data_IF_870174595206
#
_entry.id   IF_870174595206
#
_cell.length_a   1.000
_cell.length_b   1.000
_cell.length_c   1.000
_cell.angle_alpha   90.00
_cell.angle_beta   90.00
_cell.angle_gamma   90.00
#
_symmetry.space_group_name_H-M   'P 1'
#
loop_
_entity.id
_entity.type
_entity.pdbx_description
1 polymer ?
#
# COMPACT_ATOMS: atom_id res chain seq x y z
N UNK A 1 -2.12 15.03 -10.41
CA UNK A 1 -1.02 14.80 -11.06
C UNK A 1 -1.89 15.46 -12.18
N UNK A 2 -1.11 16.43 -12.85
CA UNK A 2 -1.51 17.14 -14.24
C UNK A 2 -1.62 16.15 -15.32
N UNK A 3 -2.48 16.62 -15.76
CA UNK A 3 -3.24 15.97 -16.97
C UNK A 3 -1.85 15.52 -18.34
N UNK A 4 -1.36 16.28 -17.85
CA UNK A 4 0.03 16.30 -19.42
C UNK A 4 1.05 15.00 -18.71
N UNK A 5 0.94 14.47 -17.49
CA UNK A 5 1.55 13.78 -17.07
C UNK A 5 1.04 12.37 -17.11
N UNK A 6 -0.14 12.26 -17.71
CA UNK A 6 -1.13 10.93 -18.16
C UNK A 6 -1.06 10.74 -19.51
N UNK A 7 -0.79 9.53 -19.57
CA UNK A 7 -0.34 8.80 -21.23
C UNK A 7 -1.35 7.60 -21.32
N UNK A 8 -1.92 7.64 -22.61
CA UNK A 8 -2.55 6.08 -22.65
C UNK A 8 -2.03 5.54 -23.15
N UNK A 9 -2.32 4.24 -22.83
CA UNK A 9 -1.38 3.34 -23.73
C UNK A 9 -2.15 2.15 -24.36
N UNK A 10 -2.11 1.99 -25.85
CA UNK A 10 -3.04 0.59 -26.44
C UNK A 10 -3.10 -0.85 -26.31
N UNK A 11 -3.90 -0.67 -24.96
CA UNK A 11 -3.79 -2.18 -24.40
C UNK A 11 -5.56 -2.46 -24.28
N UNK A 12 -6.29 -3.43 -23.86
CA UNK A 12 -7.44 -3.88 -23.26
C UNK A 12 -7.46 -5.91 -22.70
N UNK A 13 -7.77 -5.40 -21.81
CA UNK A 13 -8.13 -6.70 -20.97
C UNK A 13 -9.82 -6.80 -20.85
N UNK A 14 -10.69 -8.03 -21.04
CA UNK A 14 -12.09 -8.02 -21.24
C UNK A 14 -12.50 -8.31 -19.57
N UNK A 15 -13.49 -8.11 -19.28
CA UNK A 15 -14.13 -8.35 -18.20
C UNK A 15 -13.86 -9.61 -17.39
N UNK A 16 -13.83 -10.88 -17.96
CA UNK A 16 -13.41 -11.98 -17.67
C UNK A 16 -11.60 -12.41 -17.20
N UNK A 17 -10.80 -11.04 -17.90
CA UNK A 17 -9.69 -11.52 -17.90
C UNK A 17 -8.66 -11.63 -18.86
N UNK A 18 -9.40 -12.31 -19.89
CA UNK A 18 -8.40 -12.60 -21.52
C UNK A 18 -8.31 -11.38 -21.85
N UNK A 19 -7.12 -11.85 -22.36
CA UNK A 19 -6.69 -10.56 -22.95
C UNK A 19 -7.47 -10.09 -24.74
N UNK A 20 -7.95 -8.53 -24.81
CA UNK A 20 -9.11 -8.53 -25.98
C UNK A 20 -7.91 -7.87 -26.97
N UNK A 21 -6.76 -6.83 -26.44
CA UNK A 21 -5.78 -6.29 -27.17
C UNK A 21 -4.67 -6.30 -27.26
N UNK A 22 -3.76 -7.23 -26.90
CA UNK A 22 -2.01 -7.14 -26.62
C UNK A 22 -1.21 -5.52 -26.40
N UNK A 23 -0.80 -5.61 -25.38
CA UNK A 23 -0.04 -4.10 -24.99
C UNK A 23 0.99 -3.71 -26.15
N UNK A 24 0.72 -2.52 -26.34
CA UNK A 24 1.55 -1.90 -27.03
C UNK A 24 3.01 -1.59 -26.08
N UNK A 25 3.66 -2.50 -26.00
CA UNK A 25 4.98 -2.25 -25.71
C UNK A 25 5.94 -1.24 -25.59
N UNK A 26 5.73 -0.84 -27.14
CA UNK A 26 6.68 0.42 -27.23
C UNK A 26 5.99 1.43 -27.46
N UNK A 27 4.50 1.62 -27.50
CA UNK A 27 3.83 3.31 -26.85
C UNK A 27 4.59 3.13 -25.51
N UNK A 28 4.17 2.15 -23.74
CA UNK A 28 5.00 2.01 -23.09
C UNK A 28 5.87 2.56 -22.88
N UNK A 29 7.20 2.46 -23.66
CA UNK A 29 8.52 3.24 -24.05
C UNK A 29 8.40 4.18 -24.18
N UNK A 30 8.13 5.06 -25.04
CA UNK A 30 7.55 6.16 -25.43
C UNK A 30 7.17 6.93 -24.66
N UNK A 31 5.70 6.74 -23.65
CA UNK A 31 5.42 7.28 -22.52
C UNK A 31 6.43 7.24 -21.46
N UNK A 32 7.00 6.15 -21.26
CA UNK A 32 7.82 6.67 -19.60
C UNK A 32 9.51 6.96 -20.42
N UNK A 33 9.30 7.22 -21.64
CA UNK A 33 10.82 7.77 -21.42
C UNK A 33 10.34 9.75 -21.53
N UNK A 34 9.29 10.20 -22.41
CA UNK A 34 8.61 11.65 -22.37
C UNK A 34 8.30 11.80 -20.82
N UNK A 35 7.98 11.19 -20.26
CA UNK A 35 7.59 11.14 -18.76
C UNK A 35 9.34 11.15 -17.96
N UNK A 36 9.74 10.41 -18.61
CA UNK A 36 11.60 10.92 -17.55
C UNK A 36 11.94 12.04 -18.19
N UNK A 37 11.71 12.61 -19.19
CA UNK A 37 12.46 14.17 -19.81
C UNK A 37 11.28 15.29 -19.03
N UNK A 38 10.27 14.74 -18.75
CA UNK A 38 9.45 15.87 -18.08
C UNK A 38 9.92 15.90 -16.13
N UNK A 39 10.61 15.27 -16.34
CA UNK A 39 11.47 15.04 -14.95
C UNK A 39 10.79 14.33 -13.74
N UNK A 40 9.46 13.41 -14.31
CA UNK A 40 9.17 12.42 -13.07
C UNK A 40 10.34 11.47 -12.82
N UNK A 41 10.12 11.10 -10.78
CA UNK A 41 10.77 9.95 -10.36
C UNK A 41 10.29 8.99 -9.87
N UNK A 42 8.96 8.81 -10.52
CA UNK A 42 8.42 7.49 -10.25
C UNK A 42 6.90 7.39 -11.16
N UNK A 43 6.32 5.95 -11.62
CA UNK A 43 5.34 6.13 -12.98
C UNK A 43 4.37 4.99 -11.92
N UNK A 44 3.03 5.44 -11.97
CA UNK A 44 1.98 4.42 -12.19
C UNK A 44 1.23 4.40 -13.29
N UNK A 45 0.92 2.68 -12.98
CA UNK A 45 0.39 2.05 -13.97
C UNK A 45 -1.10 1.47 -13.89
N UNK A 46 -1.89 2.09 -14.76
CA UNK A 46 -3.25 1.42 -14.15
C UNK A 46 -4.09 1.01 -15.36
N UNK A 47 -4.36 -0.13 -15.30
CA UNK A 47 -5.31 -0.79 -16.57
C UNK A 47 -6.70 -1.16 -16.17
N UNK A 48 -7.18 -1.27 -17.56
CA UNK A 48 -8.63 -1.85 -16.75
C UNK A 48 -8.94 -2.95 -16.61
N UNK A 49 -9.41 -3.59 -15.70
CA UNK A 49 -9.28 -5.47 -15.18
C UNK A 49 -8.16 -5.59 -15.03
N UNK A 50 -7.43 -4.80 -14.87
CA UNK A 50 -5.80 -5.66 -14.17
C UNK A 50 -5.93 -6.59 -13.13
N UNK A 51 -6.63 -6.46 -11.85
CA UNK A 51 -7.43 -6.92 -10.92
C UNK A 51 -7.64 -8.39 -10.84
N UNK A 52 -7.72 -8.65 -12.38
CA UNK A 52 -8.78 -10.33 -13.03
C UNK A 52 -7.11 -10.87 -12.92
N UNK A 53 -6.79 -9.96 -14.11
CA UNK A 53 -5.34 -10.83 -14.92
C UNK A 53 -4.29 -9.39 -15.01
N UNK A 54 -3.35 -9.38 -14.22
CA UNK A 54 -2.35 -8.03 -13.95
C UNK A 54 -1.14 -8.36 -15.12
N UNK A 55 -0.90 -9.41 -16.03
CA UNK A 55 -0.42 -9.85 -16.91
C UNK A 55 0.63 -8.26 -17.88
N UNK A 56 -0.79 -7.52 -18.28
CA UNK A 56 -0.34 -6.30 -18.83
C UNK A 56 0.39 -4.79 -18.41
N UNK A 57 -0.26 -4.62 -17.02
CA UNK A 57 0.66 -3.79 -15.88
C UNK A 57 1.96 -4.59 -15.80
N UNK A 58 2.10 -5.60 -15.22
CA UNK A 58 3.75 -6.37 -15.29
C UNK A 58 4.67 -6.08 -16.56
N UNK A 59 4.10 -6.32 -17.47
CA UNK A 59 4.56 -6.06 -18.77
C UNK A 59 5.01 -4.50 -18.80
N UNK A 60 4.25 -3.76 -18.79
CA UNK A 60 4.62 -2.22 -18.85
C UNK A 60 5.35 -1.87 -17.66
N UNK A 61 5.42 -2.33 -16.35
CA UNK A 61 6.13 -2.08 -15.26
C UNK A 61 7.62 -2.32 -15.82
N UNK A 62 7.70 -3.61 -16.67
CA UNK A 62 9.03 -4.32 -16.52
C UNK A 62 9.68 -3.51 -17.89
N UNK A 63 8.81 -3.43 -18.91
CA UNK A 63 9.42 -2.26 -20.20
C UNK A 63 9.63 -1.04 -19.76
N UNK A 64 8.59 -0.22 -18.86
CA UNK A 64 9.43 1.01 -18.22
C UNK A 64 10.51 1.26 -17.48
N UNK A 65 10.86 0.01 -16.75
CA UNK A 65 11.98 -0.40 -15.94
C UNK A 65 13.12 -0.26 -16.97
N UNK A 66 13.17 -1.11 -17.75
CA UNK A 66 14.27 -1.51 -19.00
C UNK A 66 14.33 -0.48 -19.88
N UNK A 67 13.55 0.68 -20.23
CA UNK A 67 13.96 1.71 -21.05
C UNK A 67 14.08 2.93 -20.41
N UNK A 68 14.37 2.98 -18.94
CA UNK A 68 14.00 4.09 -18.31
C UNK A 68 15.19 4.19 -17.21
N UNK A 69 15.43 2.93 -16.68
CA UNK A 69 15.89 3.10 -15.37
C UNK A 69 15.21 3.16 -14.24
N UNK A 70 14.14 3.79 -14.08
CA UNK A 70 13.22 4.17 -13.35
C UNK A 70 12.40 3.26 -12.39
N UNK A 71 13.11 3.06 -11.09
CA UNK A 71 12.43 1.88 -9.97
C UNK A 71 11.36 1.72 -9.49
N UNK A 72 11.30 3.26 -9.32
CA UNK A 72 9.92 3.84 -8.75
C UNK A 72 8.60 3.76 -9.36
N UNK A 73 8.03 2.57 -10.08
CA UNK A 73 7.05 2.10 -10.54
C UNK A 73 6.26 0.96 -9.54
N UNK A 74 5.15 1.61 -9.40
CA UNK A 74 4.10 0.74 -8.79
C UNK A 74 2.52 0.30 -9.72
N UNK A 75 2.11 -1.04 -9.78
CA UNK A 75 1.25 -0.74 -10.61
C UNK A 75 0.02 -1.55 -9.51
N UNK A 76 -1.07 -0.87 -10.08
CA UNK A 76 -2.61 -0.54 -9.59
C UNK A 76 -3.02 -1.90 -9.14
N UNK A 77 -2.62 -3.49 -9.91
CA UNK A 77 -3.08 -4.60 -9.23
C UNK A 77 -2.00 -5.42 -8.17
N UNK A 78 -1.05 -4.69 -8.09
CA UNK A 78 0.21 -4.89 -6.82
C UNK A 78 -0.80 -4.13 -6.09
N UNK A 79 -1.05 -3.09 -5.79
CA UNK A 79 -1.21 -1.84 -4.44
C UNK A 79 -2.74 -2.41 -4.21
N UNK A 80 -3.64 -2.90 -5.12
CA UNK A 80 -5.03 -2.29 -4.25
C UNK A 80 -6.00 -3.60 -5.60
N UNK A 81 -5.65 -4.63 -5.66
CA UNK A 81 -6.64 -6.24 -6.93
C UNK A 81 -7.79 -5.74 -5.76
N UNK A 82 -8.59 -4.88 -6.58
CA UNK A 82 -10.09 -5.10 -6.23
C UNK A 82 -10.41 -3.85 -7.79
N UNK A 83 -11.95 -4.36 -7.81
CA UNK A 83 -12.98 -3.70 -8.65
C UNK A 83 -12.99 -2.08 -8.26
N UNK A 84 -12.93 -1.49 -9.14
CA UNK A 84 -12.67 0.31 -9.55
C UNK A 84 -11.48 0.60 -10.01
N UNK A 85 -11.51 1.67 -11.18
CA UNK A 85 -10.22 1.67 -11.71
C UNK A 85 -9.78 3.56 -10.96
N UNK A 86 -11.07 4.21 -10.41
CA UNK A 86 -10.45 5.13 -9.42
C UNK A 86 -9.74 5.06 -8.57
N UNK A 87 -10.65 4.19 -7.90
CA UNK A 87 -9.69 3.97 -6.63
C UNK A 87 -8.34 3.04 -6.74
N UNK A 88 -8.09 2.39 -7.81
CA UNK A 88 -6.96 1.64 -8.19
C UNK A 88 -5.77 2.61 -8.57
N UNK A 89 -6.04 3.59 -9.59
CA UNK A 89 -5.55 4.42 -9.88
C UNK A 89 -4.92 5.48 -8.83
N UNK A 90 -6.02 6.21 -8.08
CA UNK A 90 -5.41 6.56 -7.47
C UNK A 90 -4.24 6.14 -6.09
N UNK A 91 -4.47 5.24 -5.59
CA UNK A 91 -3.36 4.19 -4.94
C UNK A 91 -2.29 4.05 -5.03
N UNK A 92 -2.07 3.67 -6.41
CA UNK A 92 -1.18 3.56 -7.30
C UNK A 92 -0.62 4.61 -7.70
N UNK A 93 -1.14 6.06 -7.56
CA UNK A 93 -0.54 7.20 -7.86
C UNK A 93 -0.06 7.52 -6.24
N UNK A 94 -0.82 7.56 -5.62
CA UNK A 94 -0.14 7.92 -3.80
C UNK A 94 0.81 7.26 -3.71
N UNK A 95 0.65 5.54 -3.69
CA UNK A 95 1.92 4.68 -3.33
C UNK A 95 3.49 5.35 -4.37
N UNK A 96 3.49 5.21 -5.11
CA UNK A 96 4.67 5.87 -6.10
C UNK A 96 4.99 7.34 -5.54
N UNK A 97 4.65 8.19 -5.49
CA UNK A 97 4.31 9.55 -4.59
C UNK A 97 5.12 9.55 -3.26
N UNK A 98 4.75 8.36 -2.31
CA UNK A 98 5.25 8.62 -0.99
C UNK A 98 6.16 7.57 -1.10
N UNK A 99 6.77 6.50 -2.16
CA UNK A 99 7.53 5.49 -2.11
C UNK A 99 8.91 6.24 -1.83
N UNK A 100 9.91 7.09 -2.49
CA UNK A 100 11.06 7.32 -2.37
C UNK A 100 10.96 8.11 -0.74
N UNK A 101 10.08 8.90 -0.05
CA UNK A 101 10.11 9.15 1.39
C UNK A 101 10.24 8.58 2.26
N UNK A 102 9.17 7.42 2.23
CA UNK A 102 9.41 6.60 2.82
C UNK A 102 10.26 5.59 3.03
N UNK A 103 10.93 5.35 2.17
CA UNK A 103 12.19 4.28 1.73
C UNK A 103 13.29 4.57 2.39
N UNK A 104 13.06 5.99 2.19
CA UNK A 104 14.49 6.57 3.12
C UNK A 104 14.46 6.87 4.42
N UNK A 105 12.85 6.90 4.99
CA UNK A 105 12.62 7.26 6.60
C UNK A 105 12.82 5.58 7.17
N UNK A 106 12.19 4.49 6.67
CA UNK A 106 12.63 3.65 7.03
C UNK A 106 13.73 3.16 6.80
N UNK A 107 14.79 3.48 6.07
CA UNK A 107 15.78 2.51 5.83
C UNK A 107 16.77 3.39 7.40
N UNK A 108 16.28 4.33 7.31
CA UNK A 108 17.25 5.33 8.30
C UNK A 108 17.06 4.46 9.93
N UNK A 109 15.79 4.36 10.03
CA UNK A 109 15.22 3.59 11.46
C UNK A 109 16.06 1.71 11.29
N UNK A 110 15.84 1.13 10.31
CA UNK A 110 16.88 0.06 9.81
C UNK A 110 18.40 0.14 10.95
N UNK A 111 18.79 1.36 9.84
CA UNK A 111 19.94 1.70 10.23
C UNK A 111 20.57 1.48 11.97
N UNK A 112 19.59 2.89 12.28
CA UNK A 112 19.93 2.90 13.45
C UNK A 112 19.70 1.60 14.75
N UNK A 113 18.52 0.31 13.88
CA UNK A 113 18.11 -0.26 14.65
C UNK A 113 19.73 -1.04 14.99
N UNK A 114 20.26 -1.67 13.31
CA UNK A 114 21.23 -2.44 13.75
C UNK A 114 22.78 -1.81 14.38
N UNK A 115 22.51 -0.29 14.16
CA UNK A 115 23.56 0.08 15.16
C UNK A 115 23.48 -0.72 16.77
N UNK A 116 22.59 -0.09 17.32
CA UNK A 116 22.15 -0.39 18.65
C UNK A 116 21.35 -1.33 19.29
N UNK A 117 20.50 -2.48 18.08
CA UNK A 117 19.80 -3.64 18.44
C UNK A 117 19.85 -4.59 17.47
N UNK A 118 20.59 -4.93 17.32
CA UNK A 118 20.91 -6.00 16.29
C UNK A 118 19.90 -7.25 15.99
N UNK A 119 19.41 -7.59 17.07
CA UNK A 119 18.36 -8.49 16.84
C UNK A 119 17.29 -8.32 16.64
N UNK A 120 16.85 -7.29 16.85
CA UNK A 120 15.56 -6.09 17.14
C UNK A 120 14.89 -6.53 15.80
N UNK A 121 13.71 -6.61 15.51
CA UNK A 121 13.27 -6.52 14.10
C UNK A 121 11.75 -5.10 13.86
N UNK A 122 12.12 -4.72 12.97
CA UNK A 122 11.14 -3.93 12.82
C UNK A 122 10.09 -3.87 12.25
N UNK A 123 8.83 -3.25 12.73
CA UNK A 123 7.22 -3.72 12.22
C UNK A 123 6.94 -2.30 12.40
N UNK A 124 5.99 -1.97 11.26
CA UNK A 124 5.38 -1.01 10.79
C UNK A 124 4.04 -1.23 10.79
N UNK A 125 3.25 -0.36 11.70
CA UNK A 125 1.29 -0.49 11.62
C UNK A 125 0.60 0.00 10.49
N UNK A 126 0.44 -1.16 10.22
CA UNK A 126 -0.99 -0.96 8.64
C UNK A 126 -2.20 0.20 9.07
N UNK A 127 -2.82 0.48 8.31
CA UNK A 127 -3.77 1.21 8.46
C UNK A 127 -5.34 0.37 8.47
N UNK A 128 -5.01 -1.12 8.83
CA UNK A 128 -6.01 -1.77 9.06
C UNK A 128 -5.88 -2.68 9.98
N UNK A 129 -4.65 -2.28 10.84
CA UNK A 129 -4.95 -2.31 12.53
C UNK A 129 -3.72 -3.61 12.72
N UNK A 130 -3.40 -3.99 11.24
CA UNK A 130 -2.34 -4.95 11.17
C UNK A 130 -0.85 -4.49 10.98
N UNK A 131 0.47 -5.48 11.32
CA UNK A 131 1.75 -5.01 10.92
C UNK A 131 2.30 -5.14 9.80
N UNK A 132 3.00 -4.20 8.83
CA UNK A 132 4.37 -4.62 8.16
C UNK A 132 5.49 -4.66 8.44
N UNK A 133 6.55 -5.74 8.26
CA UNK A 133 7.73 -5.99 8.12
C UNK A 133 8.34 -4.54 7.30
N UNK A 134 9.63 -4.44 7.35
CA UNK A 134 10.06 -2.93 6.94
C UNK A 134 10.06 -2.81 5.70
N UNK A 135 10.61 -3.70 4.67
CA UNK A 135 10.77 -4.24 3.13
C UNK A 135 9.17 -4.18 2.77
N UNK A 136 8.15 -4.60 3.48
CA UNK A 136 6.92 -4.56 2.18
C UNK A 136 6.38 -2.95 2.80
N UNK A 137 6.81 -2.38 3.96
CA UNK A 137 6.23 -1.00 3.89
C UNK A 137 7.10 -0.15 3.12
N UNK A 138 8.36 -0.45 2.80
CA UNK A 138 9.16 0.16 1.46
C UNK A 138 8.50 -0.22 0.03
N UNK A 139 7.81 -1.27 0.08
CA UNK A 139 7.09 -1.33 -1.15
C UNK A 139 5.94 -0.44 -1.27
N UNK A 140 5.40 -0.90 -0.38
CA UNK A 140 3.69 -0.58 -0.63
C UNK A 140 3.56 0.64 0.36
N UNK A 141 3.73 1.94 0.94
CA UNK A 141 4.00 2.41 1.82
C UNK A 141 2.24 3.50 2.09
N UNK A 142 1.60 3.40 0.88
CA UNK A 142 0.32 3.75 1.26
C UNK A 142 -0.57 3.13 2.32
N UNK A 143 0.01 1.64 2.28
CA UNK A 143 -0.84 0.96 3.26
C UNK A 143 -0.53 1.66 4.90
N UNK A 144 0.42 1.96 4.84
CA UNK A 144 0.77 2.65 6.17
C UNK A 144 0.03 4.04 6.42
N UNK A 145 -0.57 5.00 5.40
CA UNK A 145 -1.53 6.16 5.41
C UNK A 145 -2.00 5.87 7.15
N UNK A 146 -2.31 6.81 8.01
CA UNK A 146 -3.31 7.22 9.27
C UNK A 146 -3.20 5.59 10.23
N UNK A 147 -2.30 4.96 9.77
CA UNK A 147 -1.60 3.93 10.80
C UNK A 147 -1.49 3.84 12.38
N UNK A 148 -1.25 4.97 12.61
CA UNK A 148 -1.50 5.66 13.90
C UNK A 148 -2.43 5.66 14.53
N UNK A 149 -3.60 5.90 13.93
CA UNK A 149 -5.18 5.45 14.14
C UNK A 149 -5.35 4.69 14.26
N UNK A 150 -5.24 3.52 13.78
CA UNK A 150 -5.25 2.41 13.43
C UNK A 150 -4.84 1.63 14.92
N UNK A 151 -3.62 2.06 15.00
CA UNK A 151 -2.93 1.47 16.10
C UNK A 151 -3.96 1.60 17.21
N UNK A 152 -4.04 2.75 17.82
CA UNK A 152 -4.89 3.11 18.63
C UNK A 152 -6.67 2.62 18.71
N UNK A 153 -7.15 2.38 17.29
CA UNK A 153 -8.31 1.31 17.61
C UNK A 153 -7.80 -0.04 18.21
N UNK A 154 -6.89 -0.94 17.92
CA UNK A 154 -6.41 -1.92 17.77
C UNK A 154 -5.82 -1.92 19.14
N UNK A 155 -5.34 -0.92 20.36
CA UNK A 155 -4.88 -1.10 21.27
C UNK A 155 -6.04 -1.14 22.51
N UNK A 156 -6.94 -0.45 21.44
CA UNK A 156 -8.30 -0.71 22.31
C UNK A 156 -9.06 -1.85 22.50
N UNK A 157 -8.93 -2.38 21.20
CA UNK A 157 -9.55 -3.26 21.18
C UNK A 157 -9.28 -4.45 22.19
N UNK A 158 -7.46 -4.72 22.00
CA UNK A 158 -6.73 -5.48 23.06
C UNK A 158 -7.39 -5.09 24.40
N UNK A 159 -7.59 -3.89 25.12
CA UNK A 159 -7.91 -3.68 26.07
C UNK A 159 -9.02 -3.89 26.57
N UNK A 160 -9.79 -4.12 25.18
CA UNK A 160 -10.94 -4.10 25.72
C UNK A 160 -11.34 -5.39 25.86
N UNK A 161 -11.09 -6.89 25.66
CA UNK A 161 -10.88 -8.26 25.78
C UNK A 161 -10.54 -7.78 26.89
N UNK A 162 -9.34 -7.43 27.42
CA UNK A 162 -8.76 -7.96 28.79
C UNK A 162 -9.38 -7.35 30.07
N UNK A 163 -10.45 -6.06 30.17
CA UNK A 163 -11.30 -5.17 30.66
C UNK A 163 -12.22 -6.12 30.86
N UNK A 164 -12.72 -7.05 29.69
CA UNK A 164 -14.15 -7.58 29.82
C UNK A 164 -15.02 -6.31 29.34
N UNK A 165 -15.00 -5.13 28.78
CA UNK A 165 -15.59 -3.92 28.14
C UNK A 165 -16.27 -4.20 26.70
N UNK A 166 -16.77 -4.43 25.75
CA UNK A 166 -17.76 -4.24 24.43
C UNK A 166 -17.93 -3.24 23.89
N UNK A 167 -17.74 -2.03 24.29
CA UNK A 167 -18.13 -1.07 23.89
C UNK A 167 -17.11 -0.07 24.00
N UNK A 168 -15.97 0.30 22.97
CA UNK A 168 -15.09 1.16 23.14
C UNK A 168 -15.12 2.53 22.28
N UNK A 169 -14.62 3.78 22.93
CA UNK A 169 -14.62 4.77 21.90
C UNK A 169 -13.51 5.68 22.06
N UNK A 170 -12.73 5.61 20.69
CA UNK A 170 -11.28 6.07 20.54
C UNK A 170 -11.12 7.59 20.00
N UNK A 171 -10.69 8.66 20.10
CA UNK A 171 -10.62 9.59 19.08
C UNK A 171 -9.33 9.38 18.54
N UNK A 172 -9.70 9.99 17.38
CA UNK A 172 -8.71 9.79 16.56
C UNK A 172 -8.63 11.39 16.28
N UNK A 173 -7.17 11.71 16.51
CA UNK A 173 -6.61 13.07 16.85
C UNK A 173 -5.84 13.34 14.71
N UNK A 174 -5.55 12.31 14.39
CA UNK A 174 -4.98 13.15 13.12
C UNK A 174 -5.89 13.54 12.27
N UNK A 175 -6.95 14.05 12.35
CA UNK A 175 -7.70 15.11 11.13
C UNK A 175 -7.96 16.34 11.47
N UNK A 176 -8.26 17.79 11.14
CA UNK A 176 -8.92 18.72 12.29
C UNK A 176 -10.52 18.63 12.93
N UNK A 177 -11.05 17.98 12.39
CA UNK A 177 -11.97 18.01 13.04
C UNK A 177 -12.22 16.25 13.85
N UNK A 178 -12.91 15.87 15.26
CA UNK A 178 -12.32 14.51 15.72
C UNK A 178 -14.25 13.75 15.06
N UNK A 179 -13.20 12.79 14.44
CA UNK A 179 -14.13 11.65 14.53
C UNK A 179 -13.90 10.70 15.48
N UNK A 180 -15.40 10.48 15.48
CA UNK A 180 -15.70 9.69 16.49
C UNK A 180 -16.04 8.05 16.10
N UNK A 181 -15.54 6.74 16.43
CA UNK A 181 -15.84 5.79 16.18
C UNK A 181 -16.31 4.97 17.01
N UNK A 182 -17.64 4.45 17.03
CA UNK A 182 -17.70 2.96 18.09
C UNK A 182 -17.33 1.79 17.50
N UNK A 183 -16.69 1.32 18.10
CA UNK A 183 -16.53 -0.42 17.39
C UNK A 183 -17.22 -1.27 18.92
N UNK A 184 -18.00 -2.43 18.08
CA UNK A 184 -18.51 -3.80 18.49
C UNK A 184 -17.62 -4.91 18.69
N UNK A 185 -16.89 -5.34 19.23
CA UNK A 185 -16.17 -6.82 19.14
C UNK A 185 -17.01 -7.85 18.96
N UNK A 186 -17.11 -8.28 17.69
CA UNK A 186 -17.71 -9.29 17.45
C UNK A 186 -17.89 -11.33 17.76
N UNK A 187 -16.82 -11.12 18.06
CA UNK A 187 -16.35 -12.51 18.67
C UNK A 187 -15.68 -12.75 19.75
N UNK A 188 -15.69 -13.84 20.80
CA UNK A 188 -15.10 -14.33 21.81
C UNK A 188 -14.01 -14.71 21.37
N UNK A 189 -12.67 -14.82 21.76
CA UNK A 189 -11.63 -16.19 21.84
C UNK A 189 -12.10 -16.70 22.49
N UNK A 190 -11.83 -17.93 22.43
CA UNK A 190 -12.44 -19.25 23.56
C UNK A 190 -11.08 -19.18 24.55
N UNK A 191 -11.88 -19.72 25.93
CA UNK A 191 -10.99 -19.77 26.75
C UNK A 191 -10.51 -20.13 26.97
N UNK A 192 -9.35 -21.28 25.96
CA UNK A 192 -8.77 -21.85 25.64
C UNK A 192 -7.29 -20.90 25.50
N UNK A 193 -7.57 -19.71 24.42
CA UNK A 193 -6.59 -18.68 23.97
C UNK A 193 -6.33 -17.78 25.05
N UNK A 194 -6.87 -18.37 26.59
CA UNK A 194 -6.35 -17.11 27.33
C UNK A 194 -5.07 -17.19 28.08
N UNK A 195 -4.87 -18.89 27.83
CA UNK A 195 -4.00 -19.25 28.80
C UNK A 195 -2.46 -19.70 27.91
N UNK A 196 -2.29 -19.03 26.96
CA UNK A 196 -1.04 -18.94 25.87
C UNK A 196 -0.58 -18.44 25.61
N UNK A 197 -1.18 -16.36 26.52
CA UNK A 197 -0.75 -15.53 26.18
C UNK A 197 -0.01 -14.92 27.79
N UNK A 198 1.12 -15.90 28.22
CA UNK A 198 1.92 -15.94 28.88
C UNK A 198 3.10 -16.08 28.39
N UNK A 199 3.85 -15.01 28.03
CA UNK A 199 4.84 -14.94 27.68
C UNK A 199 5.90 -15.12 28.46
N UNK A 200 6.55 -15.91 28.74
CA UNK A 200 8.25 -15.82 29.41
C UNK A 200 9.23 -15.54 28.67
#
# INVERSE_FOLDING_TARGET
>A
MPRELVYEIPERMASDGRVRKEIDLDAVKRAAVQAKEAGVEGIAVAFLHSFRNPAHELAARDAIVAATGIQNVSISSDIWPKIGEYERAIAAVLNTYVKPRMTAYIAEIERWLGERLPDAKLFIMQSNGGALAAAEARAMPVHTLLSGPASGVSAAQYLGVSLDERCMLTRIWAVPAPIYRSFRMANRPSPEMRKSATFR
#
